data_IF_393973564204
#
_entry.id   IF_393973564204
#
_cell.length_a   1.000
_cell.length_b   1.000
_cell.length_c   1.000
_cell.angle_alpha   90.00
_cell.angle_beta   90.00
_cell.angle_gamma   90.00
#
_symmetry.space_group_name_H-M   'P 1'
#
loop_
_entity.id
_entity.type
_entity.pdbx_description
1 polymer ?
#
# COMPACT_ATOMS: atom_id res chain seq x y z
N UNK A 1 -10.53 19.69 27.01
CA UNK A 1 -11.07 18.70 27.33
C UNK A 1 -11.80 18.05 26.14
N UNK A 2 -12.56 18.87 25.47
CA UNK A 2 -14.09 18.43 24.38
C UNK A 2 -13.29 18.19 23.35
N UNK A 3 -12.27 18.45 23.08
CA UNK A 3 -11.40 18.62 22.03
C UNK A 3 -10.56 17.46 21.55
N UNK A 4 -10.73 16.59 22.53
CA UNK A 4 -10.21 15.19 22.50
C UNK A 4 -11.16 14.65 21.19
N UNK A 5 -11.74 14.43 20.67
CA UNK A 5 -11.97 13.25 19.67
C UNK A 5 -11.20 13.60 18.43
N UNK A 6 -10.73 14.48 17.92
CA UNK A 6 -10.05 14.75 16.67
C UNK A 6 -8.47 13.76 17.39
N UNK A 7 -7.83 14.09 18.62
CA UNK A 7 -6.92 13.68 18.65
C UNK A 7 -7.17 12.04 18.85
N UNK A 8 -7.79 11.51 20.14
CA UNK A 8 -8.12 10.12 19.73
C UNK A 8 -8.12 9.52 18.83
N UNK A 9 -8.78 10.02 17.94
CA UNK A 9 -9.06 9.13 16.59
C UNK A 9 -7.89 8.80 15.87
N UNK A 10 -6.86 10.20 15.66
CA UNK A 10 -5.29 10.51 15.27
C UNK A 10 -5.01 9.07 16.38
N UNK A 11 -4.86 8.96 17.10
CA UNK A 11 -3.95 8.12 18.19
C UNK A 11 -4.94 7.02 17.91
N UNK A 12 -5.71 6.42 18.10
CA UNK A 12 -6.59 4.86 17.83
C UNK A 12 -6.31 4.30 16.72
N UNK A 13 -5.93 5.09 15.38
CA UNK A 13 -5.57 4.39 13.85
C UNK A 13 -4.04 4.29 14.31
N UNK A 14 -3.26 5.06 14.74
CA UNK A 14 -1.63 4.51 14.92
C UNK A 14 -1.80 3.16 15.65
N UNK A 15 -2.46 3.39 16.90
CA UNK A 15 -2.30 1.93 17.73
C UNK A 15 -3.01 0.99 16.74
N UNK A 16 -3.68 1.03 15.98
CA UNK A 16 -4.58 -0.03 15.54
C UNK A 16 -3.18 -0.77 14.41
N UNK A 17 -2.79 0.54 13.77
CA UNK A 17 -1.89 0.00 12.58
C UNK A 17 -0.63 -0.95 13.48
N UNK A 18 0.08 -0.39 14.46
CA UNK A 18 1.16 -1.06 15.22
C UNK A 18 0.48 -2.33 15.89
N UNK A 19 -0.31 -2.45 16.38
CA UNK A 19 -1.05 -3.47 16.62
C UNK A 19 -0.91 -4.63 15.53
N UNK A 20 -1.62 -4.68 14.41
CA UNK A 20 -1.13 -5.12 13.03
C UNK A 20 -0.40 -5.61 12.89
N UNK A 21 1.07 -4.78 13.00
CA UNK A 21 1.82 -4.83 12.56
C UNK A 21 2.89 -5.94 13.91
N UNK A 22 2.31 -5.84 14.99
CA UNK A 22 2.76 -6.83 16.07
C UNK A 22 1.97 -7.93 15.93
N UNK A 23 1.01 -7.96 15.37
CA UNK A 23 0.17 -9.11 15.02
C UNK A 23 0.52 -9.97 14.28
N UNK A 24 1.40 -9.47 13.06
CA UNK A 24 1.76 -10.43 11.91
C UNK A 24 2.98 -10.78 11.36
N UNK A 25 3.64 -10.58 13.13
CA UNK A 25 5.13 -12.22 13.31
C UNK A 25 6.06 -11.34 14.66
N UNK A 26 6.18 -12.01 15.29
CA UNK A 26 7.29 -11.23 16.26
C UNK A 26 7.93 -10.87 16.24
N UNK A 27 9.12 -10.91 15.07
CA UNK A 27 10.72 -10.87 14.88
C UNK A 27 10.75 -9.97 13.84
N UNK A 28 9.51 -9.50 13.19
CA UNK A 28 9.93 -8.31 11.80
C UNK A 28 10.51 -7.36 12.18
N UNK A 29 11.95 -7.36 12.01
CA UNK A 29 13.00 -5.94 12.08
C UNK A 29 12.81 -5.22 10.84
N UNK A 30 12.18 -5.66 10.14
CA UNK A 30 12.42 -4.64 9.07
C UNK A 30 10.93 -3.26 9.46
N UNK A 31 11.03 -2.24 8.56
CA UNK A 31 10.63 -1.10 8.48
C UNK A 31 9.13 -1.23 7.95
N UNK A 32 8.11 -1.21 8.49
CA UNK A 32 6.69 -1.06 7.97
C UNK A 32 6.34 -0.02 6.83
N UNK A 33 6.10 -0.76 5.53
CA UNK A 33 5.75 0.27 4.37
C UNK A 33 3.81 0.49 4.68
N UNK A 34 3.62 2.08 4.72
CA UNK A 34 2.25 2.25 4.95
C UNK A 34 1.99 3.38 3.83
N UNK A 35 1.30 2.97 2.83
CA UNK A 35 1.10 3.83 1.53
C UNK A 35 -0.33 4.00 1.22
N UNK A 36 -1.02 5.19 2.11
CA UNK A 36 -2.57 5.70 1.74
C UNK A 36 -2.59 6.30 0.77
N UNK A 37 -3.89 5.84 -0.59
CA UNK A 37 -4.11 6.54 -1.73
C UNK A 37 -5.06 7.72 -1.44
N UNK A 38 -4.21 8.89 -1.91
CA UNK A 38 -4.84 10.42 -1.64
C UNK A 38 -6.69 10.29 -1.55
N UNK A 39 -7.49 9.39 -2.41
CA UNK A 39 -8.41 9.92 -2.33
C UNK A 39 -9.30 9.37 -1.86
N UNK A 40 -9.08 7.60 -2.47
CA UNK A 40 -9.85 6.67 -2.40
C UNK A 40 -10.28 5.60 -1.12
N UNK A 41 -9.17 6.25 -0.09
CA UNK A 41 -9.66 5.44 1.25
C UNK A 41 -8.56 4.23 1.48
N UNK A 42 -8.08 3.84 0.16
CA UNK A 42 -7.16 2.01 0.35
C UNK A 42 -5.85 2.26 0.54
N UNK A 43 -5.44 1.59 1.63
CA UNK A 43 -4.15 1.80 2.14
C UNK A 43 -3.27 0.51 1.60
N UNK A 44 -1.97 0.57 1.09
CA UNK A 44 -1.11 -0.78 1.02
C UNK A 44 -0.32 -0.51 2.15
N UNK A 45 0.10 -1.66 2.75
CA UNK A 45 0.62 -2.23 3.95
C UNK A 45 1.37 -3.20 3.42
N UNK A 46 2.50 -3.72 3.84
CA UNK A 46 3.51 -4.51 3.65
C UNK A 46 5.05 -3.94 4.55
N UNK A 47 5.78 -4.56 4.16
CA UNK A 47 6.96 -4.50 4.78
C UNK A 47 8.55 -4.73 3.67
N UNK A 48 9.28 -3.85 3.89
CA UNK A 48 10.86 -3.85 3.19
C UNK A 48 11.00 -5.79 3.09
N UNK A 49 11.46 -6.11 1.96
CA UNK A 49 11.66 -8.03 1.98
C UNK A 49 10.15 -8.77 2.38
N UNK A 50 8.77 -8.05 2.22
CA UNK A 50 8.57 -9.08 2.20
C UNK A 50 7.53 -9.70 0.93
N UNK A 51 6.99 -10.78 0.88
CA UNK A 51 6.64 -11.23 -0.11
C UNK A 51 5.01 -11.26 -0.14
N UNK A 52 4.27 -10.09 0.43
CA UNK A 52 3.08 -10.27 0.36
C UNK A 52 3.09 -8.31 0.59
N UNK A 53 1.66 -8.09 -0.06
CA UNK A 53 1.58 -6.82 -0.01
C UNK A 53 -0.27 -6.83 0.41
N UNK A 54 -0.55 -6.16 1.70
CA UNK A 54 -1.94 -6.41 2.16
C UNK A 54 -2.61 -4.79 1.97
N UNK A 55 -3.59 -5.01 1.01
CA UNK A 55 -4.73 -3.90 0.53
C UNK A 55 -5.77 -3.44 1.57
N UNK A 56 -5.59 -2.44 2.15
CA UNK A 56 -6.92 -2.30 3.04
C UNK A 56 -8.00 -0.88 2.83
N UNK A 57 -8.99 -1.18 3.10
CA UNK A 57 -10.05 0.47 2.94
C UNK A 57 -9.84 0.77 4.42
N UNK A 58 -9.70 2.02 4.84
CA UNK A 58 -9.86 2.95 5.46
C UNK A 58 -11.32 3.70 5.55
N UNK A 59 -12.12 3.63 6.25
CA UNK A 59 -13.36 4.43 5.82
C UNK A 59 -14.08 4.57 7.40
N UNK A 60 -14.75 5.94 7.71
CA UNK A 60 -15.12 6.17 8.99
C UNK A 60 -15.06 5.23 10.25
N UNK A 61 -13.27 5.41 10.43
CA UNK A 61 -13.03 4.82 11.49
C UNK A 61 -12.70 3.21 11.60
N UNK A 62 -13.38 2.64 10.20
CA UNK A 62 -13.19 1.61 10.36
C UNK A 62 -11.87 0.86 9.22
N UNK A 63 -11.64 0.06 9.28
CA UNK A 63 -10.69 -0.33 8.99
C UNK A 63 -10.64 -1.95 7.81
N UNK A 64 -10.98 -2.51 7.01
CA UNK A 64 -11.23 -3.49 6.86
C UNK A 64 -9.87 -4.30 5.58
N UNK A 65 -9.62 -5.35 6.06
CA UNK A 65 -9.02 -6.09 4.96
C UNK A 65 -9.58 -6.52 3.60
N UNK A 66 -8.90 -5.64 1.97
CA UNK A 66 -10.00 -6.09 1.41
C UNK A 66 -9.36 -7.34 0.42
N UNK A 67 -7.91 -7.57 0.45
CA UNK A 67 -7.27 -8.64 -0.17
C UNK A 67 -5.48 -8.56 0.29
N UNK A 68 -5.00 -9.87 0.34
CA UNK A 68 -3.73 -10.15 0.74
C UNK A 68 -3.18 -10.57 -0.53
N UNK A 69 -1.85 -10.20 -1.52
CA UNK A 69 -1.41 -10.02 -2.84
C UNK A 69 -0.44 -10.81 -2.76
N UNK A 70 -0.16 -11.76 -3.06
CA UNK A 70 1.25 -12.15 -2.91
C UNK A 70 2.34 -12.00 -4.58
N UNK A 71 3.29 -11.97 -3.91
CA UNK A 71 4.00 -11.67 -5.04
C UNK A 71 4.61 -13.02 -5.96
N UNK A 72 5.28 -13.07 -6.91
CA UNK A 72 5.97 -13.83 -7.50
C UNK A 72 6.78 -14.55 -6.58
N UNK A 73 7.12 -15.76 -6.82
CA UNK A 73 8.41 -16.99 -5.95
C UNK A 73 9.80 -15.80 -6.32
N UNK A 74 10.21 -15.54 -5.18
CA UNK A 74 11.49 -15.21 -5.05
C UNK A 74 11.19 -13.18 -5.18
N UNK A 75 10.64 -12.97 -5.41
CA UNK A 75 9.90 -11.35 -5.12
C UNK A 75 9.81 -11.23 -3.80
N UNK A 76 10.93 -9.36 -3.76
CA UNK A 76 10.76 -9.80 -2.44
C UNK A 76 10.33 -7.53 -2.62
N UNK A 77 9.00 -7.13 -1.86
CA UNK A 77 9.09 -5.57 -1.42
C UNK A 77 10.49 -4.94 -1.04
N UNK A 78 10.57 -4.17 -2.24
CA UNK A 78 11.52 -2.85 -1.74
C UNK A 78 10.79 -1.81 -1.50
N UNK A 79 9.84 -0.98 -2.14
CA UNK A 79 9.04 -0.06 -1.75
C UNK A 79 7.98 -0.02 -2.63
N UNK A 80 6.87 0.57 -2.15
CA UNK A 80 5.25 0.72 -2.58
C UNK A 80 5.15 2.06 -2.79
N UNK A 81 4.27 2.17 -3.96
CA UNK A 81 3.40 3.63 -4.30
C UNK A 81 2.20 3.33 -5.11
N UNK A 82 1.90 4.75 -5.01
CA UNK A 82 0.40 4.57 -5.99
C UNK A 82 0.64 5.01 -7.14
N UNK A 83 -0.10 4.70 -8.04
CA UNK A 83 0.06 5.03 -9.42
C UNK A 83 -0.89 7.24 -9.16
N UNK A 84 -0.39 7.86 -10.14
CA UNK A 84 -1.15 8.97 -10.23
C UNK A 84 -2.69 9.16 -9.81
N UNK A 85 -3.60 7.80 -10.73
CA UNK A 85 -4.70 7.46 -10.89
C UNK A 85 -5.06 6.86 -9.87
N UNK A 86 -4.76 6.69 -8.92
CA UNK A 86 -4.89 5.44 -7.72
C UNK A 86 -5.36 4.16 -8.12
N UNK A 87 -5.44 3.98 -9.27
CA UNK A 87 -5.50 2.78 -10.13
C UNK A 87 -4.65 1.35 -9.44
N UNK A 88 -3.56 1.48 -9.60
CA UNK A 88 -2.21 0.77 -9.50
C UNK A 88 -1.27 0.98 -8.35
N UNK A 89 -1.41 -0.39 -7.45
CA UNK A 89 -0.39 -0.46 -6.81
C UNK A 89 1.27 -1.02 -7.29
N UNK A 90 2.07 0.34 -7.25
CA UNK A 90 3.15 -0.33 -8.28
C UNK A 90 4.27 -0.25 -6.62
N UNK A 91 4.49 -1.84 -6.93
CA UNK A 91 6.12 -2.71 -6.50
C UNK A 91 6.76 -2.80 -6.90
N UNK A 92 7.76 -1.98 -6.11
CA UNK A 92 9.30 -2.11 -6.64
C UNK A 92 10.19 -3.34 -6.06
N UNK A 93 10.84 -4.41 -6.88
CA UNK A 93 11.47 -5.66 -6.09
C UNK A 93 12.55 -4.96 -6.69
N UNK A 94 13.73 -5.92 -6.65
CA UNK A 94 15.23 -5.77 -6.39
C UNK A 94 15.58 -5.38 -8.05
N UNK A 95 14.90 -6.17 -9.30
CA UNK A 95 15.19 -5.78 -10.55
C UNK A 95 14.00 -5.47 -11.30
N UNK A 96 12.48 -5.07 -10.75
CA UNK A 96 11.61 -4.87 -11.31
C UNK A 96 10.15 -4.06 -10.71
N UNK A 97 9.43 -3.93 -11.33
CA UNK A 97 8.30 -2.78 -10.75
C UNK A 97 6.97 -3.72 -11.15
N UNK A 98 6.32 -3.97 -10.40
CA UNK A 98 5.14 -5.38 -10.58
C UNK A 98 4.45 -3.77 -10.19
N UNK A 99 2.91 -3.78 -11.39
CA UNK A 99 1.62 -3.23 -11.00
C UNK A 99 0.92 -3.85 -10.52
N UNK A 100 0.09 -3.91 -9.52
CA UNK A 100 -0.99 -4.20 -8.97
C UNK A 100 -2.37 -3.51 -9.63
N UNK A 101 -3.31 -3.85 -10.54
CA UNK A 101 -4.79 -3.38 -10.82
C UNK A 101 -5.32 -3.83 -9.50
N UNK A 102 -6.11 -2.28 -8.84
CA UNK A 102 -6.97 -2.57 -7.36
C UNK A 102 -8.29 -3.41 -8.14
N UNK A 103 -8.48 -3.05 -9.12
CA UNK A 103 -10.17 -2.87 -9.72
C UNK A 103 -10.18 -4.99 -9.98
N UNK A 104 -9.32 -5.07 -10.70
CA UNK A 104 -9.18 -6.61 -11.30
C UNK A 104 -8.18 -7.55 -10.18
N UNK A 105 -7.51 -6.92 -9.39
CA UNK A 105 -6.49 -7.75 -8.37
C UNK A 105 -5.59 -8.69 -9.47
N UNK A 106 -5.07 -8.35 -10.63
CA UNK A 106 -4.05 -8.72 -11.64
C UNK A 106 -3.04 -7.98 -11.27
N UNK A 107 -1.91 -8.57 -11.11
CA UNK A 107 -0.54 -8.42 -10.81
C UNK A 107 0.60 -8.47 -12.31
N UNK A 108 1.08 -7.46 -12.51
CA UNK A 108 1.80 -7.45 -13.88
C UNK A 108 2.97 -7.07 -13.63
N UNK A 109 4.47 -7.09 -14.25
CA UNK A 109 5.77 -6.92 -14.20
C UNK A 109 5.46 -6.14 -15.46
N UNK A 110 6.28 -4.86 -14.93
CA UNK A 110 6.53 -3.81 -15.92
C UNK A 110 7.84 -3.72 -15.59
N UNK A 111 8.80 -3.43 -17.08
CA UNK A 111 9.81 -2.02 -17.14
C UNK A 111 9.99 -1.05 -16.02
N UNK A 112 10.86 -0.76 -15.21
CA UNK A 112 11.09 0.59 -14.43
C UNK A 112 10.62 1.86 -15.01
N UNK A 113 11.09 1.67 -16.72
CA UNK A 113 10.49 2.94 -17.32
C UNK A 113 9.21 3.24 -17.72
N UNK A 114 8.56 2.06 -17.99
CA UNK A 114 7.49 1.86 -18.21
C UNK A 114 6.27 2.33 -17.25
N UNK A 115 6.99 1.90 -15.89
CA UNK A 115 6.25 2.59 -14.86
C UNK A 115 6.50 3.54 -14.90
N UNK A 116 7.32 4.90 -14.96
CA UNK A 116 7.68 5.95 -14.90
C UNK A 116 6.89 6.40 -15.88
N UNK A 117 6.68 5.98 -17.16
CA UNK A 117 5.90 6.49 -18.31
C UNK A 117 4.07 5.98 -17.65
N UNK A 118 4.08 5.52 -17.32
CA UNK A 118 2.34 5.41 -16.31
C UNK A 118 1.90 6.41 -15.23
N UNK A 119 2.92 6.59 -14.53
CA UNK A 119 2.73 7.69 -14.20
C UNK A 119 2.36 9.20 -14.37
N UNK A 120 3.33 9.31 -15.26
CA UNK A 120 3.67 10.71 -16.79
C UNK A 120 1.96 10.44 -16.83
N UNK A 121 1.68 9.69 -17.88
CA UNK A 121 0.23 9.27 -18.23
C UNK A 121 -0.94 9.74 -17.30
N UNK A 122 -0.66 8.81 -16.45
CA UNK A 122 -1.30 9.18 -15.62
C UNK A 122 -1.78 10.96 -14.96
N UNK A 123 -0.84 11.35 -14.81
CA UNK A 123 -0.52 12.66 -14.44
C UNK A 123 -1.15 13.69 -15.80
N UNK A 124 -1.02 13.18 -16.73
CA UNK A 124 -1.78 13.85 -18.10
C UNK A 124 -3.16 13.68 -18.54
N UNK A 125 -3.68 12.70 -17.73
CA UNK A 125 -4.88 12.55 -17.88
C UNK A 125 -5.76 13.07 -16.63
N UNK A 126 -5.21 13.72 -16.24
CA UNK A 126 -5.48 14.32 -14.80
C UNK A 126 -5.84 15.94 -14.98
N UNK A 127 -5.12 16.32 -16.02
CA UNK A 127 -5.10 17.56 -16.71
C UNK A 127 -6.38 17.86 -17.56
#
# INVERSE_FOLDING_TARGET
>A
MRHFPVTRLSRLFATFALLMLAACGPVSTAPAIVVAAPTTGMVAVTARGSANVRLLYARDGSIVLLRTVYLPPGDAVQSVAWSNDERDVLITTSGKVLALDTRTWRLESIPRLAAAARDDAGALRRR
#
